data_IF_045271477327
#
_entry.id   IF_045271477327
#
_cell.length_a   1.000
_cell.length_b   1.000
_cell.length_c   1.000
_cell.angle_alpha   90.00
_cell.angle_beta   90.00
_cell.angle_gamma   90.00
#
_symmetry.space_group_name_H-M   'P 1'
#
loop_
_entity.id
_entity.type
_entity.pdbx_description
1 polymer ?
#
# COMPACT_ATOMS: atom_id res chain seq x y z
N UNK A 1 1.80 84.53 -37.98
CA UNK A 1 1.80 83.21 -38.06
C UNK A 1 2.61 82.31 -38.19
N UNK A 2 2.41 80.37 -37.35
CA UNK A 2 2.39 79.60 -37.43
C UNK A 2 3.98 78.46 -38.51
N UNK A 3 4.53 78.51 -36.96
CA UNK A 3 5.06 76.64 -37.62
C UNK A 3 6.04 76.32 -38.45
N UNK A 4 7.02 75.52 -38.53
CA UNK A 4 7.03 74.14 -37.74
C UNK A 4 8.54 74.08 -37.78
N UNK A 5 9.33 73.91 -36.80
CA UNK A 5 9.66 72.61 -36.37
C UNK A 5 11.08 71.63 -36.44
N UNK A 6 11.83 71.37 -35.48
CA UNK A 6 12.49 70.36 -35.65
C UNK A 6 13.22 69.94 -34.26
N UNK A 7 12.77 68.50 -33.50
CA UNK A 7 12.57 68.04 -32.56
C UNK A 7 13.81 67.29 -32.30
N UNK A 8 14.94 67.38 -31.44
CA UNK A 8 15.99 65.95 -31.33
C UNK A 8 15.61 66.44 -29.55
N UNK A 9 15.02 65.11 -28.74
CA UNK A 9 15.28 65.05 -27.32
C UNK A 9 15.84 63.96 -27.20
N UNK A 10 16.65 63.83 -25.92
CA UNK A 10 17.39 62.02 -25.86
C UNK A 10 16.62 61.94 -24.52
N UNK A 11 16.45 60.48 -24.97
CA UNK A 11 15.11 59.12 -24.09
C UNK A 11 16.79 59.05 -23.21
N UNK A 12 16.44 59.22 -21.88
CA UNK A 12 16.99 58.17 -20.95
C UNK A 12 16.40 57.45 -20.49
N UNK A 13 16.59 56.19 -20.70
CA UNK A 13 15.58 54.84 -20.24
C UNK A 13 15.48 53.54 -18.91
N UNK A 14 14.81 54.46 -18.17
CA UNK A 14 14.77 53.89 -16.74
C UNK A 14 14.83 51.99 -16.81
N UNK A 15 15.84 51.06 -16.72
CA UNK A 15 15.03 49.85 -16.45
C UNK A 15 14.94 49.76 -15.09
N UNK A 16 13.66 49.25 -15.25
CA UNK A 16 12.92 48.53 -14.04
C UNK A 16 13.51 47.34 -13.92
N UNK A 17 14.28 46.98 -12.80
CA UNK A 17 14.40 45.58 -12.44
C UNK A 17 13.16 44.46 -11.88
N UNK A 18 12.26 44.26 -12.49
CA UNK A 18 11.32 43.63 -11.96
C UNK A 18 12.32 42.32 -11.03
N UNK A 19 11.62 42.90 -9.50
CA UNK A 19 11.61 41.66 -8.45
C UNK A 19 10.62 40.72 -8.65
N UNK A 20 10.41 39.78 -9.29
CA UNK A 20 9.87 38.96 -8.81
C UNK A 20 10.01 38.57 -7.30
N UNK A 21 8.57 39.04 -6.89
CA UNK A 21 7.81 38.12 -5.95
C UNK A 21 8.28 36.74 -5.65
N UNK A 22 9.36 36.18 -4.91
CA UNK A 22 9.71 34.50 -4.86
C UNK A 22 8.22 34.43 -4.48
N UNK A 23 7.78 33.22 -4.99
CA UNK A 23 6.08 32.40 -4.69
C UNK A 23 7.01 32.01 -3.30
N UNK A 24 6.06 31.80 -2.74
CA UNK A 24 5.94 31.23 -1.15
C UNK A 24 6.26 29.83 -1.14
N UNK A 25 7.58 29.48 -1.06
CA UNK A 25 7.88 27.66 -0.93
C UNK A 25 6.85 27.57 -0.82
N UNK A 26 6.44 25.70 -1.00
CA UNK A 26 5.82 25.08 -1.12
C UNK A 26 5.25 24.59 0.40
N UNK A 27 4.33 24.30 1.09
CA UNK A 27 4.01 24.08 2.60
C UNK A 27 3.59 22.63 2.87
N UNK A 28 4.91 21.43 2.59
CA UNK A 28 3.99 20.46 3.09
C UNK A 28 2.79 19.97 3.41
N UNK A 29 2.63 20.68 4.64
CA UNK A 29 1.51 20.52 6.02
C UNK A 29 -0.07 20.88 5.56
N UNK A 30 0.07 21.48 4.29
CA UNK A 30 -1.21 21.81 3.30
C UNK A 30 -1.68 20.76 3.00
N UNK A 31 -0.51 19.66 2.29
CA UNK A 31 -0.98 18.34 1.88
C UNK A 31 -2.03 17.48 2.77
N UNK A 32 -1.27 16.95 3.69
CA UNK A 32 -1.54 16.01 5.23
C UNK A 32 -2.18 16.79 5.87
N UNK A 33 -2.60 18.19 5.87
CA UNK A 33 -3.38 18.86 6.98
C UNK A 33 -5.06 18.85 6.27
N UNK A 34 -5.01 18.98 5.01
CA UNK A 34 -6.07 19.09 4.37
C UNK A 34 -7.12 18.25 4.46
N UNK A 35 -8.61 19.81 4.66
CA UNK A 35 -10.05 19.20 4.97
C UNK A 35 -11.10 18.72 3.89
N UNK A 36 -10.43 18.81 2.79
CA UNK A 36 -11.21 18.33 1.43
C UNK A 36 -10.23 18.24 0.32
N UNK A 37 -10.91 16.89 -0.41
CA UNK A 37 -9.93 16.87 -1.53
C UNK A 37 -9.42 17.18 -2.65
N UNK A 38 -10.47 18.49 -2.74
CA UNK A 38 -9.81 19.88 -3.11
C UNK A 38 -8.78 20.03 -3.07
N UNK A 39 -8.85 20.53 -1.76
CA UNK A 39 -7.85 21.74 -0.73
C UNK A 39 -6.49 20.51 -1.08
N UNK A 40 -6.68 19.30 -0.72
CA UNK A 40 -5.24 18.11 -0.62
C UNK A 40 -4.78 18.40 -2.30
N UNK A 41 -5.31 18.15 -3.27
CA UNK A 41 -5.36 17.97 -4.88
C UNK A 41 -4.38 18.98 -5.28
N UNK A 42 -4.92 20.32 -5.20
CA UNK A 42 -4.20 21.87 -4.91
C UNK A 42 -2.96 21.19 -4.23
N UNK A 43 -3.07 21.27 -3.06
CA UNK A 43 -1.65 21.55 -2.65
C UNK A 43 -0.66 20.34 -3.26
N UNK A 44 -0.93 18.60 -3.73
CA UNK A 44 -0.57 18.14 -3.85
C UNK A 44 0.09 18.34 -5.30
N UNK A 45 -0.65 19.25 -6.62
CA UNK A 45 -0.25 19.86 -7.67
C UNK A 45 1.10 21.23 -7.53
N UNK A 46 1.31 21.66 -6.23
CA UNK A 46 1.91 22.43 -5.63
C UNK A 46 3.26 21.94 -5.50
N UNK A 47 2.98 20.78 -4.63
CA UNK A 47 4.56 19.97 -4.44
C UNK A 47 4.93 19.72 -5.53
N UNK A 48 3.94 18.65 -6.64
CA UNK A 48 4.78 17.76 -7.85
C UNK A 48 5.42 18.97 -8.79
N UNK A 49 4.93 20.38 -8.82
CA UNK A 49 5.31 21.36 -9.83
C UNK A 49 6.75 21.55 -9.14
N UNK A 50 7.05 21.97 -7.60
CA UNK A 50 7.92 22.06 -7.25
C UNK A 50 9.42 21.05 -7.00
N UNK A 51 8.46 19.47 -7.01
CA UNK A 51 9.04 18.38 -6.73
C UNK A 51 10.43 18.16 -7.69
N UNK A 52 10.82 18.60 -9.12
CA UNK A 52 12.18 18.53 -9.62
C UNK A 52 13.19 19.41 -8.66
N UNK A 53 13.09 20.07 -7.93
CA UNK A 53 13.93 21.22 -7.55
C UNK A 53 13.84 21.59 -6.06
N UNK A 54 13.12 20.59 -5.41
CA UNK A 54 13.16 20.81 -4.08
C UNK A 54 12.83 19.29 -3.37
N UNK A 55 13.85 19.02 -3.02
CA UNK A 55 13.76 17.39 -2.46
C UNK A 55 12.51 16.71 -1.17
N UNK A 56 11.88 18.60 -0.61
CA UNK A 56 11.20 18.43 0.32
C UNK A 56 9.84 18.13 -0.13
N UNK A 57 9.55 18.53 -1.46
CA UNK A 57 8.41 18.84 -2.01
C UNK A 57 8.14 17.28 -2.92
N UNK A 58 9.27 16.80 -2.85
CA UNK A 58 9.22 15.79 -3.90
C UNK A 58 8.90 14.60 -2.81
N UNK A 59 9.68 14.39 -2.23
CA UNK A 59 9.15 13.53 -0.92
C UNK A 59 7.53 14.08 -0.23
N UNK A 60 6.85 15.17 0.02
CA UNK A 60 5.89 15.38 0.23
C UNK A 60 4.75 14.68 -1.36
N UNK A 61 4.78 15.33 -1.99
CA UNK A 61 3.88 14.47 -3.17
C UNK A 61 4.31 13.10 -3.50
N UNK A 62 5.21 12.44 -2.75
CA UNK A 62 5.27 11.19 -3.47
C UNK A 62 4.22 10.04 -2.05
N UNK A 63 4.45 10.72 -0.89
CA UNK A 63 3.70 10.34 0.20
C UNK A 63 2.16 10.81 0.30
N UNK A 64 1.94 11.77 -0.75
CA UNK A 64 0.44 12.36 -0.96
C UNK A 64 -0.18 11.68 -2.35
N UNK A 65 0.60 11.03 -3.40
CA UNK A 65 -0.02 10.05 -3.94
C UNK A 65 0.11 8.66 -3.31
N UNK A 66 0.79 8.05 -2.26
CA UNK A 66 0.50 7.58 -1.98
C UNK A 66 -1.22 7.20 -1.28
N UNK A 67 -1.26 8.48 -0.30
CA UNK A 67 -2.52 8.17 0.28
C UNK A 67 -3.62 8.68 -0.82
N UNK A 68 -3.48 9.19 -1.72
CA UNK A 68 -4.90 9.25 -2.99
C UNK A 68 -4.77 7.73 -3.41
N UNK A 69 -4.03 7.12 -3.77
CA UNK A 69 -4.03 6.06 -4.13
C UNK A 69 -4.70 5.21 -3.50
N UNK A 70 -4.36 4.94 -1.93
CA UNK A 70 -5.63 3.89 -0.91
C UNK A 70 -6.99 4.91 -0.95
N UNK A 71 -6.48 6.06 -1.15
CA UNK A 71 -8.02 6.90 -1.46
C UNK A 71 -9.13 6.33 -2.66
N UNK A 72 -8.19 6.61 -3.85
CA UNK A 72 -8.96 5.87 -5.04
C UNK A 72 -9.39 4.53 -5.10
N UNK A 73 -8.74 3.35 -4.31
CA UNK A 73 -9.18 2.22 -3.91
C UNK A 73 -10.68 2.20 -3.09
N UNK A 74 -10.37 3.01 -1.60
CA UNK A 74 -11.75 2.78 -0.99
C UNK A 74 -12.84 3.55 -0.85
N UNK A 75 -12.77 4.95 -1.85
CA UNK A 75 -14.06 5.54 -2.81
C UNK A 75 -14.61 4.73 -3.76
N UNK A 76 -13.31 3.30 -4.24
CA UNK A 76 -14.15 2.57 -5.25
C UNK A 76 -15.31 1.67 -4.98
N UNK A 77 -13.99 1.20 -3.71
CA UNK A 77 -15.09 -0.25 -2.35
C UNK A 77 -16.38 0.50 -2.32
N UNK A 78 -16.45 2.20 -1.53
CA UNK A 78 -18.08 2.50 -1.47
C UNK A 78 -18.47 2.87 -1.89
N UNK A 79 -18.56 3.20 -3.04
CA UNK A 79 -19.22 3.47 -3.72
C UNK A 79 -20.24 2.66 -4.62
N UNK A 80 -19.26 1.45 -4.33
CA UNK A 80 -20.32 0.01 -4.99
C UNK A 80 -20.56 -0.88 -3.19
N UNK A 81 -20.62 -0.17 -2.38
CA UNK A 81 -21.11 -0.98 -0.86
C UNK A 81 -20.71 -2.00 -0.62
N UNK A 82 -18.94 -2.19 -0.77
CA UNK A 82 -18.05 -2.86 -0.47
C UNK A 82 -18.84 -3.53 1.64
N UNK A 83 -18.39 -4.52 1.70
CA UNK A 83 -18.53 -5.02 2.62
C UNK A 83 -17.59 -5.89 3.03
N UNK A 84 -16.58 -5.37 4.26
CA UNK A 84 -15.13 -6.03 4.72
C UNK A 84 -15.78 -7.80 5.54
N UNK A 85 -14.90 -8.50 4.90
CA UNK A 85 -15.00 -9.93 5.90
C UNK A 85 -14.43 -10.15 7.40
N UNK A 86 -15.27 -9.71 8.03
CA UNK A 86 -14.47 -10.36 9.41
C UNK A 86 -12.99 -11.56 9.61
N UNK A 87 -14.12 -12.26 9.11
CA UNK A 87 -13.47 -13.51 9.35
C UNK A 87 -12.36 -14.40 9.02
N UNK A 88 -11.96 -13.80 7.17
CA UNK A 88 -10.56 -13.72 6.35
C UNK A 88 -10.11 -12.42 5.61
N UNK A 89 -9.14 -12.17 5.64
CA UNK A 89 -8.50 -11.54 4.91
C UNK A 89 -8.46 -11.40 3.58
N UNK A 90 -9.17 -10.45 2.53
CA UNK A 90 -8.34 -10.45 1.48
C UNK A 90 -7.36 -9.53 1.18
N UNK A 91 -6.17 -9.48 0.38
CA UNK A 91 -5.14 -8.99 0.16
C UNK A 91 -5.84 -7.58 -0.24
N UNK A 92 -5.18 -6.33 -0.51
CA UNK A 92 -5.66 -4.99 -0.76
C UNK A 92 -7.35 -4.81 0.04
N UNK A 93 -8.30 -5.27 -0.14
CA UNK A 93 -9.48 -5.18 0.47
C UNK A 93 -9.59 -5.28 1.88
N UNK A 94 -8.73 -4.74 3.04
CA UNK A 94 -8.39 -4.38 4.29
C UNK A 94 -8.91 -2.85 4.69
N UNK A 95 -9.48 -1.89 3.79
CA UNK A 95 -10.14 -0.62 4.01
C UNK A 95 -11.09 -0.61 5.15
N UNK A 96 -11.26 -0.16 5.99
CA UNK A 96 -12.42 -0.01 6.84
C UNK A 96 -13.27 1.08 6.00
N UNK A 97 -13.84 0.44 5.41
CA UNK A 97 -14.77 1.63 4.46
C UNK A 97 -15.60 2.01 5.24
N UNK A 98 -16.66 3.09 5.14
CA UNK A 98 -18.38 3.47 5.70
C UNK A 98 -19.10 2.25 4.62
N UNK A 99 -20.34 2.42 5.35
CA UNK A 99 -21.15 1.79 4.65
C UNK A 99 -22.09 2.74 3.88
N UNK A 100 -21.87 1.95 2.75
CA UNK A 100 -22.78 3.29 1.12
C UNK A 100 -24.49 2.70 1.16
N UNK A 101 -25.52 3.48 1.64
CA UNK A 101 -26.73 3.79 1.68
C UNK A 101 -27.47 3.37 0.37
N UNK A 102 -26.67 3.82 -0.29
CA UNK A 102 -27.07 3.53 -2.13
C UNK A 102 -26.08 3.23 -3.04
N UNK A 103 -25.58 1.92 -2.87
CA UNK A 103 -24.50 1.54 -3.98
C UNK A 103 -25.02 1.46 -5.08
N UNK A 104 -23.79 1.81 -6.44
CA UNK A 104 -24.04 1.78 -7.52
C UNK A 104 -23.90 0.34 -7.91
N UNK A 105 -24.11 0.21 -9.60
CA UNK A 105 -24.07 -0.97 -9.97
C UNK A 105 -22.48 -1.08 -10.32
N UNK A 106 -22.33 -2.61 -10.15
CA UNK A 106 -20.59 -2.79 -10.26
C UNK A 106 -20.68 -3.99 -11.43
N UNK A 107 -19.30 -3.45 -12.75
CA UNK A 107 -18.85 -4.77 -13.28
C UNK A 107 -17.56 -4.93 -13.37
N UNK A 108 -17.31 -6.38 -13.70
CA UNK A 108 -16.07 -6.84 -13.94
C UNK A 108 -15.41 -5.76 -13.75
N UNK A 109 -15.25 -5.23 -15.29
CA UNK A 109 -14.78 -4.21 -15.91
C UNK A 109 -14.17 -2.93 -15.32
N UNK A 110 -14.97 -2.64 -14.01
CA UNK A 110 -15.78 -1.77 -13.66
C UNK A 110 -14.29 -1.87 -12.18
N UNK A 111 -14.52 -3.20 -11.62
CA UNK A 111 -13.51 -3.16 -10.58
C UNK A 111 -12.26 -3.45 -11.11
N UNK A 112 -11.97 -4.13 -12.11
CA UNK A 112 -10.51 -4.15 -12.65
C UNK A 112 -9.76 -2.87 -12.94
N UNK A 113 -11.16 -1.98 -13.39
CA UNK A 113 -10.25 -0.33 -13.74
C UNK A 113 -9.78 0.62 -12.44
N UNK A 114 -10.56 0.17 -11.77
CA UNK A 114 -10.54 0.80 -10.20
C UNK A 114 -8.70 -0.19 -9.81
N UNK A 115 -8.55 -1.58 -9.56
CA UNK A 115 -7.20 -1.88 -9.47
C UNK A 115 -6.24 -1.17 -10.48
N UNK A 116 -6.88 -1.02 -11.45
CA UNK A 116 -5.35 -0.29 -12.26
C UNK A 116 -5.26 1.07 -11.90
N UNK A 117 -6.12 1.73 -11.77
CA UNK A 117 -5.64 2.81 -11.26
C UNK A 117 -4.94 2.99 -9.97
N UNK A 118 -5.90 2.37 -9.10
CA UNK A 118 -4.99 2.48 -7.90
C UNK A 118 -3.32 1.79 -7.99
N UNK A 119 -2.95 1.06 -8.86
CA UNK A 119 -1.84 0.64 -9.11
C UNK A 119 -0.88 1.55 -10.04
N UNK A 120 -1.40 2.61 -10.66
CA UNK A 120 -0.63 3.40 -11.13
C UNK A 120 -0.59 4.87 -10.52
N UNK A 121 -1.37 5.24 -9.29
CA UNK A 121 -0.97 6.30 -8.60
C UNK A 121 -0.01 5.26 -7.38
N UNK A 122 0.43 4.50 -7.25
CA UNK A 122 1.38 3.47 -6.47
C UNK A 122 2.54 3.65 -7.13
N UNK A 123 2.30 3.18 -8.46
CA UNK A 123 3.60 3.42 -9.19
C UNK A 123 4.30 5.23 -9.71
N UNK A 124 3.15 6.12 -9.15
CA UNK A 124 3.49 7.64 -9.75
C UNK A 124 4.27 7.78 -7.97
N UNK A 125 3.58 7.25 -6.92
CA UNK A 125 4.47 7.65 -5.51
C UNK A 125 5.22 6.96 -5.87
N UNK A 126 6.11 5.90 -5.75
CA UNK A 126 6.98 5.00 -5.71
C UNK A 126 8.39 5.67 -6.75
N UNK A 127 7.82 6.18 -7.73
CA UNK A 127 8.48 7.34 -8.66
C UNK A 127 9.38 8.30 -7.95
N UNK A 128 7.96 8.62 -7.67
CA UNK A 128 8.43 10.14 -6.76
C UNK A 128 9.15 10.45 -5.49
N UNK A 129 8.73 9.36 -4.86
CA UNK A 129 9.88 9.44 -3.46
C UNK A 129 11.28 8.45 -4.07
N UNK A 130 11.11 7.47 -5.13
CA UNK A 130 12.63 7.29 -5.46
C UNK A 130 13.59 8.66 -6.50
N UNK A 131 12.78 9.95 -6.42
CA UNK A 131 13.38 10.64 -7.35
C UNK A 131 14.52 11.84 -5.83
N UNK A 132 13.82 11.66 -4.51
CA UNK A 132 14.55 11.94 -3.59
C UNK A 132 15.89 11.62 -3.55
N UNK A 133 16.86 12.58 -3.13
CA UNK A 133 18.32 12.24 -3.14
C UNK A 133 18.87 10.97 -2.02
N UNK A 134 19.95 10.74 -1.76
CA UNK A 134 19.96 9.68 -0.71
C UNK A 134 20.16 10.60 0.21
N UNK A 135 20.87 11.52 0.03
CA UNK A 135 21.49 12.47 1.25
C UNK A 135 20.75 13.74 1.11
N UNK A 136 19.35 13.93 0.98
CA UNK A 136 18.33 14.61 1.43
C UNK A 136 18.43 14.59 2.80
N UNK A 137 18.53 16.21 3.20
CA UNK A 137 18.21 16.56 4.45
C UNK A 137 16.13 16.71 4.75
N UNK A 138 15.62 15.48 5.05
CA UNK A 138 14.35 15.61 4.97
C UNK A 138 13.53 15.21 6.47
N UNK A 139 12.55 16.31 7.20
CA UNK A 139 12.48 16.43 8.24
C UNK A 139 10.65 17.11 8.28
N UNK A 140 9.99 16.11 8.43
CA UNK A 140 8.60 16.23 8.43
C UNK A 140 7.97 16.29 9.33
N UNK A 141 7.11 16.96 10.26
CA UNK A 141 6.37 16.68 11.59
C UNK A 141 4.76 16.80 10.89
N UNK A 142 4.23 15.43 11.07
CA UNK A 142 3.01 14.80 10.35
C UNK A 142 1.94 14.56 11.61
N UNK A 143 0.98 14.62 11.94
CA UNK A 143 -0.35 14.25 12.82
C UNK A 143 -1.13 13.33 12.40
N UNK A 144 -0.95 12.35 12.33
CA UNK A 144 -1.63 11.10 12.17
C UNK A 144 -3.34 11.22 12.53
N UNK A 145 -3.59 12.50 13.45
CA UNK A 145 -5.39 12.31 13.60
C UNK A 145 -5.65 13.74 12.93
N UNK A 146 -4.48 14.56 11.66
CA UNK A 146 -5.04 15.21 11.05
C UNK A 146 -4.81 14.45 8.81
N UNK A 147 -4.02 13.69 9.32
CA UNK A 147 -3.79 13.24 7.97
C UNK A 147 -4.80 12.25 7.82
N UNK A 148 -5.47 12.68 6.48
CA UNK A 148 -6.95 11.63 6.24
C UNK A 148 -7.50 11.55 4.60
N UNK A 149 -7.88 10.30 4.50
CA UNK A 149 -7.87 10.28 3.22
C UNK A 149 -9.61 9.90 2.94
N UNK A 150 -10.57 10.45 1.75
CA UNK A 150 -11.53 10.38 1.77
C UNK A 150 -12.34 9.03 1.54
N UNK A 151 -12.81 8.51 2.25
CA UNK A 151 -13.03 6.81 2.28
C UNK A 151 -14.43 6.64 1.24
N UNK A 152 -15.05 7.65 1.65
CA UNK A 152 -16.95 7.33 1.46
C UNK A 152 -17.02 7.91 0.13
N UNK A 153 -15.88 8.75 -0.43
CA UNK A 153 -16.13 9.64 -1.68
C UNK A 153 -16.94 10.95 -1.84
N UNK A 154 -17.67 11.69 -0.63
CA UNK A 154 -18.20 12.70 -0.12
C UNK A 154 -16.91 14.48 -0.53
N UNK A 155 -16.09 14.31 -0.48
CA UNK A 155 -14.96 15.13 -1.14
C UNK A 155 -14.66 16.02 0.28
N UNK A 156 -15.33 15.88 1.42
CA UNK A 156 -14.69 15.90 2.85
C UNK A 156 -13.76 15.21 3.23
N UNK A 157 -12.65 15.32 3.95
CA UNK A 157 -12.14 14.57 4.71
C UNK A 157 -12.02 14.80 6.30
N UNK A 158 -12.87 13.48 6.36
CA UNK A 158 -13.55 14.11 8.18
C UNK A 158 -13.17 13.07 8.72
N UNK A 159 -12.77 13.32 10.66
CA UNK A 159 -12.01 13.55 11.67
C UNK A 159 -11.74 11.53 11.86
N UNK A 160 -12.81 10.99 11.40
CA UNK A 160 -12.51 9.98 11.53
C UNK A 160 -12.37 8.57 9.75
N UNK A 161 -11.79 9.52 9.41
CA UNK A 161 -11.33 8.77 8.32
C UNK A 161 -9.54 9.12 8.18
N UNK A 162 -8.97 9.92 9.24
CA UNK A 162 -8.19 10.38 9.80
C UNK A 162 -7.33 8.59 10.10
N UNK A 163 -5.57 9.08 9.71
CA UNK A 163 -5.13 7.69 9.51
C UNK A 163 -4.88 6.96 11.03
N UNK A 164 -5.21 8.01 12.03
CA UNK A 164 -5.33 7.18 13.45
C UNK A 164 -6.43 6.76 13.48
N UNK A 165 -7.84 6.83 12.90
CA UNK A 165 -8.92 6.31 12.82
C UNK A 165 -9.13 4.99 12.25
N UNK A 166 -8.28 4.98 11.07
CA UNK A 166 -8.09 4.27 10.56
C UNK A 166 -7.02 2.85 10.99
N UNK A 167 -6.29 3.15 11.45
CA UNK A 167 -5.69 2.08 11.98
C UNK A 167 -6.39 1.55 13.21
N UNK A 168 -6.69 2.32 13.86
CA UNK A 168 -7.40 2.44 15.03
C UNK A 168 -8.26 1.07 14.52
N UNK A 169 -9.12 1.32 13.37
CA UNK A 169 -10.13 0.38 13.15
C UNK A 169 -9.98 -1.09 12.86
N UNK A 170 -8.24 -1.27 12.11
CA UNK A 170 -7.70 -2.15 11.84
C UNK A 170 -7.15 -3.32 12.85
N UNK A 171 -6.69 -2.64 13.77
CA UNK A 171 -6.34 -2.45 15.16
C UNK A 171 -7.07 -3.47 16.13
N UNK A 172 -8.60 -3.69 15.86
CA UNK A 172 -9.70 -4.06 16.95
C UNK A 172 -9.65 -5.84 17.14
N UNK A 173 -8.62 -6.00 17.57
CA UNK A 173 -8.03 -7.27 18.33
C UNK A 173 -7.25 -6.84 19.68
N UNK A 174 -6.74 -5.60 19.77
CA UNK A 174 -6.39 -4.84 20.77
C UNK A 174 -6.71 -4.18 21.32
N UNK A 175 -6.59 -3.76 22.82
CA UNK A 175 -7.65 -2.98 23.63
C UNK A 175 -7.31 -1.89 23.31
N UNK A 176 -8.47 -0.54 23.72
CA UNK A 176 -8.73 0.74 22.83
C UNK A 176 -7.92 1.63 23.99
N UNK A 177 -7.37 1.48 25.40
CA UNK A 177 -7.15 1.89 26.37
C UNK A 177 -6.00 2.84 26.64
N UNK A 178 -4.93 2.55 25.51
CA UNK A 178 -4.10 3.24 25.37
C UNK A 178 -3.57 3.80 23.81
N UNK A 179 -3.90 4.97 24.07
CA UNK A 179 -3.88 5.99 22.45
C UNK A 179 -3.01 6.75 23.46
N UNK A 180 -1.55 6.87 23.00
CA UNK A 180 -0.32 7.34 23.58
C UNK A 180 -0.50 9.26 23.65
N UNK A 181 0.00 9.61 24.62
CA UNK A 181 0.12 11.64 24.17
C UNK A 181 0.57 11.13 22.52
N UNK A 182 -0.59 12.00 21.54
CA UNK A 182 0.08 12.97 20.42
C UNK A 182 0.69 11.70 19.31
N UNK A 183 -0.31 11.64 18.60
CA UNK A 183 0.09 10.50 17.72
C UNK A 183 0.72 11.61 16.22
N UNK A 184 2.18 12.24 16.57
CA UNK A 184 2.69 13.43 16.13
C UNK A 184 4.26 12.55 15.86
N UNK A 185 4.15 12.57 14.06
CA UNK A 185 5.93 11.83 13.96
C UNK A 185 6.30 12.45 13.17
N UNK A 186 8.23 12.74 13.03
CA UNK A 186 9.19 13.54 12.40
C UNK A 186 8.70 12.49 11.23
N UNK A 187 8.70 12.66 10.01
CA UNK A 187 8.66 12.01 8.88
C UNK A 187 10.34 12.27 8.15
N UNK A 188 10.84 11.39 7.95
CA UNK A 188 12.57 11.79 7.54
C UNK A 188 12.75 10.61 6.14
N UNK A 189 13.91 10.47 5.72
CA UNK A 189 14.65 9.62 4.62
C UNK A 189 14.44 8.42 4.77
N UNK A 190 14.51 8.13 6.01
CA UNK A 190 14.43 6.45 6.25
C UNK A 190 12.81 6.18 5.82
N UNK A 191 12.29 6.74 6.25
CA UNK A 191 10.66 6.58 6.38
C UNK A 191 9.93 6.88 4.64
N UNK A 192 10.67 7.32 4.07
CA UNK A 192 10.62 7.39 2.44
C UNK A 192 10.82 6.27 2.05
N UNK A 193 11.83 5.28 2.26
CA UNK A 193 12.20 4.22 1.55
C UNK A 193 11.18 3.24 2.17
N UNK A 194 10.65 3.08 3.08
CA UNK A 194 9.73 2.26 3.72
C UNK A 194 8.40 2.78 2.99
N UNK A 195 7.69 3.64 3.02
CA UNK A 195 6.49 4.05 1.91
C UNK A 195 6.96 3.69 0.45
N UNK A 196 7.91 3.89 0.29
CA UNK A 196 7.94 3.63 -1.39
C UNK A 196 8.31 2.04 -1.45
N UNK A 197 8.38 1.03 -0.29
CA UNK A 197 8.82 -0.14 0.00
C UNK A 197 6.98 -0.90 -0.25
N UNK A 198 6.29 0.10 0.58
CA UNK A 198 5.22 -0.39 0.53
C UNK A 198 3.93 0.03 -0.35
N UNK A 199 4.76 0.62 -1.41
CA UNK A 199 4.05 0.88 -2.72
C UNK A 199 4.39 -0.32 -3.72
N UNK A 200 5.96 -0.39 -3.43
CA UNK A 200 5.88 -1.80 -4.23
C UNK A 200 5.66 -3.27 -3.64
N UNK A 201 5.06 -3.31 -2.59
CA UNK A 201 4.66 -4.66 -2.38
C UNK A 201 2.74 -4.31 -2.71
N UNK A 202 1.92 -3.18 -2.48
CA UNK A 202 1.07 -3.03 -3.00
C UNK A 202 0.96 -2.92 -4.65
N UNK A 203 1.84 -2.62 -5.67
CA UNK A 203 1.80 -2.92 -6.94
C UNK A 203 2.18 -4.16 -6.92
N UNK A 204 2.45 -5.07 -6.52
CA UNK A 204 2.73 -6.47 -6.47
C UNK A 204 1.45 -7.47 -6.62
N UNK A 205 0.81 -6.82 -5.15
CA UNK A 205 -0.69 -8.07 -5.13
C UNK A 205 -1.68 -7.04 -6.31
N UNK A 206 -1.20 -6.02 -6.63
CA UNK A 206 -2.67 -5.24 -7.78
C UNK A 206 -1.89 -5.93 -9.09
N UNK A 207 -0.77 -5.98 -9.35
CA UNK A 207 -0.17 -6.37 -10.79
C UNK A 207 -0.56 -8.23 -10.64
N UNK A 208 -0.42 -9.06 -9.66
CA UNK A 208 -0.74 -9.98 -9.59
C UNK A 208 -2.59 -10.45 -9.92
N UNK A 209 -3.33 -9.64 -9.22
CA UNK A 209 -4.16 -9.68 -9.50
C UNK A 209 -4.85 -10.08 -11.30
N UNK A 210 -4.20 -8.11 -11.84
CA UNK A 210 -4.45 -8.05 -12.32
C UNK A 210 -3.81 -8.58 -13.77
N UNK A 211 -2.76 -9.36 -13.62
CA UNK A 211 -2.24 -10.72 -14.13
C UNK A 211 -3.08 -11.69 -14.83
N UNK A 212 -4.71 -11.92 -14.03
CA UNK A 212 -5.25 -12.83 -14.48
C UNK A 212 -6.91 -12.74 -14.38
N UNK A 213 -7.38 -13.32 -15.33
CA UNK A 213 -9.03 -12.58 -15.34
C UNK A 213 -9.46 -13.71 -14.56
N UNK A 214 -10.24 -13.19 -13.96
CA UNK A 214 -11.03 -13.59 -12.24
C UNK A 214 -12.57 -13.33 -12.27
N UNK A 215 -12.97 -12.63 -13.72
CA UNK A 215 -14.13 -12.83 -14.08
C UNK A 215 -15.50 -13.40 -13.01
N UNK A 216 -14.64 -15.16 -13.66
CA UNK A 216 -15.31 -16.18 -13.13
C UNK A 216 -16.05 -16.13 -11.71
N UNK A 217 -14.51 -15.28 -10.58
CA UNK A 217 -14.97 -15.41 -9.32
C UNK A 217 -15.84 -14.29 -9.21
N UNK A 218 -15.72 -13.00 -9.47
CA UNK A 218 -16.45 -12.09 -9.48
C UNK A 218 -17.90 -12.47 -9.80
N UNK A 219 -18.40 -12.26 -10.57
CA UNK A 219 -19.81 -13.09 -11.48
C UNK A 219 -20.15 -13.96 -10.19
N UNK A 220 -19.48 -14.75 -9.77
CA UNK A 220 -19.93 -16.16 -9.06
C UNK A 220 -19.82 -16.06 -7.45
N UNK A 221 -19.06 -15.03 -7.23
CA UNK A 221 -18.61 -15.00 -5.51
C UNK A 221 -18.71 -13.75 -5.04
N UNK A 222 -18.46 -12.51 -5.69
CA UNK A 222 -18.72 -10.62 -5.57
C UNK A 222 -19.54 -10.61 -4.61
N UNK A 223 -20.72 -11.30 -4.48
CA UNK A 223 -22.15 -10.64 -4.36
C UNK A 223 -22.24 -10.84 -2.88
N UNK A 224 -20.77 -11.31 -2.16
CA UNK A 224 -21.01 -11.60 -0.66
C UNK A 224 -20.05 -10.35 -0.33
N UNK A 225 -19.36 -9.69 -0.92
CA UNK A 225 -18.19 -8.93 -0.90
C UNK A 225 -19.14 -7.47 -1.31
N UNK A 226 -20.01 -7.31 -1.90
CA UNK A 226 -20.72 -5.88 -2.50
C UNK A 226 -22.10 -6.54 -2.57
N UNK A 227 -22.82 -7.06 -1.94
CA UNK A 227 -24.06 -7.32 -1.39
C UNK A 227 -25.73 -6.55 -2.41
N UNK A 228 -25.17 -5.24 -2.54
CA UNK A 228 -26.37 -4.34 -3.31
C UNK A 228 -25.59 -3.82 -4.48
N UNK A 229 -24.47 -4.27 -4.79
CA UNK A 229 -23.95 -3.80 -6.08
C UNK A 229 -24.68 -4.12 -7.62
N UNK A 230 -25.60 -5.29 -7.70
CA UNK A 230 -26.40 -5.23 -9.10
C UNK A 230 -25.30 -6.36 -9.63
N UNK A 231 -24.64 -7.59 -8.55
CA UNK A 231 -23.83 -8.71 -8.96
C UNK A 231 -24.83 -9.82 -9.67
N UNK A 232 -24.28 -10.30 -10.75
CA UNK A 232 -25.17 -11.62 -10.96
C UNK A 232 -25.56 -12.29 -10.50
N UNK A 233 -25.17 -13.15 -9.02
CA UNK A 233 -26.18 -13.87 -8.43
C UNK A 233 -26.59 -13.18 -6.81
N UNK A 234 -26.69 -11.85 -7.15
CA UNK A 234 -26.89 -11.29 -5.97
C UNK A 234 -28.61 -11.40 -5.54
N UNK A 235 -29.50 -11.32 -6.57
CA UNK A 235 -30.86 -11.32 -6.00
C UNK A 235 -31.31 -13.01 -5.86
N UNK A 236 -30.61 -13.76 -6.44
CA UNK A 236 -30.31 -15.06 -5.87
C UNK A 236 -29.89 -15.68 -4.61
N UNK A 237 -28.61 -15.30 -4.25
CA UNK A 237 -27.86 -15.80 -3.36
C UNK A 237 -28.11 -14.82 -1.84
N UNK A 238 -28.14 -13.56 -2.18
CA UNK A 238 -27.85 -12.27 -0.97
C UNK A 238 -29.23 -12.51 0.05
N UNK A 239 -29.03 -13.08 1.28
CA UNK A 239 -30.50 -13.36 2.35
C UNK A 239 -31.22 -11.90 2.22
N UNK A 240 -32.57 -11.96 2.32
CA UNK A 240 -32.98 -10.98 2.53
C UNK A 240 -33.80 -10.71 3.51
N UNK A 241 -33.12 -11.06 4.46
CA UNK A 241 -33.36 -10.95 6.02
C UNK A 241 -32.36 -10.16 6.60
N UNK A 242 -31.10 -9.60 6.03
CA UNK A 242 -30.34 -8.85 6.42
C UNK A 242 -29.65 -9.91 7.40
N UNK A 243 -29.35 -10.88 7.16
CA UNK A 243 -28.35 -11.82 8.48
C UNK A 243 -27.16 -11.13 8.51
N UNK A 244 -26.41 -9.66 8.89
CA UNK A 244 -25.41 -9.41 8.93
C UNK A 244 -24.38 -9.51 9.66
N UNK A 245 -24.17 -10.85 10.14
CA UNK A 245 -23.09 -11.40 10.84
C UNK A 245 -22.20 -10.97 10.01
N UNK A 246 -21.04 -10.65 9.99
CA UNK A 246 -19.78 -10.06 9.56
C UNK A 246 -18.80 -11.53 9.27
N UNK A 247 -18.76 -12.64 10.17
CA UNK A 247 -18.23 -13.51 10.14
C UNK A 247 -18.58 -14.91 8.98
N UNK A 248 -17.95 -15.18 8.42
CA UNK A 248 -17.89 -16.68 6.94
C UNK A 248 -19.15 -17.32 8.45
N UNK A 249 -18.80 -18.13 9.46
CA UNK A 249 -19.02 -19.01 10.59
C UNK A 249 -20.65 -18.46 10.60
N UNK A 250 -21.13 -17.48 10.59
CA UNK A 250 -22.09 -16.97 11.17
C UNK A 250 -23.64 -17.61 10.61
N UNK A 251 -23.10 -18.30 9.07
CA UNK A 251 -24.06 -19.25 8.98
C UNK A 251 -24.00 -20.02 7.49
N UNK A 252 -24.58 -20.56 7.41
CA UNK A 252 -24.46 -21.85 6.02
C UNK A 252 -24.24 -20.91 4.97
N UNK A 253 -24.81 -19.95 4.63
CA UNK A 253 -24.91 -18.94 3.27
C UNK A 253 -23.60 -18.66 2.98
N UNK A 254 -23.18 -17.90 4.17
CA UNK A 254 -21.80 -17.30 4.08
C UNK A 254 -20.35 -18.39 3.67
N UNK A 255 -20.79 -19.73 4.90
CA UNK A 255 -19.79 -20.67 4.12
C UNK A 255 -19.73 -21.23 2.69
N UNK A 256 -21.29 -21.19 2.14
CA UNK A 256 -21.41 -21.62 1.38
C UNK A 256 -20.42 -20.86 0.20
N UNK A 257 -20.66 -19.33 0.03
CA UNK A 257 -19.89 -18.04 -0.52
C UNK A 257 -18.44 -18.40 -0.43
N UNK A 258 -18.30 -18.67 0.66
CA UNK A 258 -16.70 -18.79 0.88
C UNK A 258 -16.20 -19.77 0.01
N UNK A 259 -16.84 -21.06 0.08
CA UNK A 259 -16.38 -22.06 -0.28
C UNK A 259 -16.55 -22.28 -2.09
N UNK A 260 -17.23 -21.27 -2.31
CA UNK A 260 -17.43 -20.98 -3.90
C UNK A 260 -16.65 -20.01 -4.19
N UNK A 261 -16.16 -18.81 -3.39
CA UNK A 261 -15.39 -18.18 -3.31
C UNK A 261 -13.75 -19.20 -3.99
N UNK A 262 -13.40 -19.61 -3.21
CA UNK A 262 -12.42 -20.27 -2.71
C UNK A 262 -12.47 -21.68 -4.06
N UNK A 263 -13.40 -22.04 -4.31
CA UNK A 263 -13.63 -22.86 -5.57
C UNK A 263 -13.43 -22.23 -6.98
N UNK A 264 -13.58 -20.81 -7.02
CA UNK A 264 -13.58 -20.03 -8.01
C UNK A 264 -12.12 -19.33 -8.31
N UNK A 265 -11.71 -19.39 -7.62
CA UNK A 265 -9.92 -19.12 -7.33
C UNK A 265 -9.45 -20.00 -8.54
N UNK A 266 -9.75 -20.00 -10.18
CA UNK A 266 -9.16 -21.15 -10.97
C UNK A 266 -8.78 -20.25 -12.07
N UNK A 267 -7.54 -19.28 -12.17
CA UNK A 267 -7.63 -17.44 -12.96
C UNK A 267 -6.54 -17.94 -13.75
N UNK A 268 -7.42 -17.89 -15.16
CA UNK A 268 -6.66 -17.67 -16.69
C UNK A 268 -5.98 -17.02 -16.46
N UNK A 269 -4.29 -16.98 -17.18
CA UNK A 269 -3.44 -15.74 -17.01
C UNK A 269 -3.90 -14.83 -18.57
N UNK A 270 -4.13 -13.63 -17.96
CA UNK A 270 -4.31 -12.84 -19.74
C UNK A 270 -3.01 -11.64 -19.76
N UNK A 271 -2.20 -11.49 -18.42
CA UNK A 271 -1.43 -10.57 -18.66
C UNK A 271 -0.05 -10.50 -18.07
N UNK A 272 0.30 -11.67 -18.46
CA UNK A 272 1.68 -12.55 -17.94
C UNK A 272 2.62 -11.54 -17.44
N UNK A 273 3.02 -10.29 -18.29
CA UNK A 273 3.77 -9.48 -18.08
C UNK A 273 3.63 -8.85 -16.92
N UNK A 274 2.54 -8.96 -15.96
CA UNK A 274 2.09 -8.03 -14.18
C UNK A 274 2.62 -9.24 -13.58
N UNK A 275 2.95 -10.53 -13.74
CA UNK A 275 3.48 -11.80 -12.96
C UNK A 275 5.13 -11.35 -12.57
N UNK A 276 5.95 -10.92 -13.33
CA UNK A 276 7.12 -10.86 -13.59
C UNK A 276 7.17 -9.52 -13.01
N UNK A 277 6.55 -8.64 -13.17
CA UNK A 277 6.42 -6.96 -12.62
C UNK A 277 6.30 -7.26 -11.12
N UNK A 278 4.66 -7.95 -10.52
CA UNK A 278 4.93 -8.39 -9.24
C UNK A 278 6.27 -8.89 -8.84
N UNK A 279 7.69 -9.49 -9.57
CA UNK A 279 8.22 -10.22 -8.26
C UNK A 279 9.31 -9.17 -8.83
N UNK A 280 9.31 -8.34 -9.80
CA UNK A 280 10.32 -7.29 -9.75
C UNK A 280 10.08 -6.50 -8.55
N UNK A 281 8.61 -6.07 -8.22
CA UNK A 281 8.07 -5.30 -7.17
C UNK A 281 8.35 -5.80 -6.13
N UNK A 282 8.40 -6.84 -5.35
CA UNK A 282 8.78 -7.61 -4.19
C UNK A 282 10.13 -7.66 -3.90
N UNK A 283 11.21 -7.31 -5.09
CA UNK A 283 12.38 -7.54 -5.39
C UNK A 283 13.00 -6.10 -4.75
N UNK A 284 12.26 -5.65 -5.42
CA UNK A 284 12.55 -3.50 -5.53
C UNK A 284 12.22 -3.31 -3.52
N UNK A 285 11.31 -3.36 -3.06
CA UNK A 285 10.60 -3.88 -1.57
C UNK A 285 11.78 -4.26 -0.63
N UNK A 286 12.17 -5.14 -1.02
CA UNK A 286 13.27 -5.97 -0.47
C UNK A 286 14.78 -5.09 -0.34
N UNK A 287 14.69 -4.66 -1.33
CA UNK A 287 16.23 -3.77 -1.80
C UNK A 287 15.80 -2.23 -0.98
N UNK A 288 14.65 -1.64 -0.87
CA UNK A 288 14.15 -0.45 -0.12
C UNK A 288 14.34 -0.64 1.39
N UNK A 289 13.74 -1.87 1.63
CA UNK A 289 14.09 -2.34 3.00
C UNK A 289 15.17 -2.00 3.70
N UNK A 290 16.14 -2.60 2.94
CA UNK A 290 17.42 -2.46 3.41
C UNK A 290 18.38 -1.29 3.14
N UNK A 291 18.02 -0.74 1.94
CA UNK A 291 18.05 1.12 2.16
C UNK A 291 17.24 1.49 3.30
N UNK A 292 16.30 1.61 3.58
CA UNK A 292 15.45 2.17 4.69
C UNK A 292 16.46 1.32 6.41
N UNK A 293 16.52 0.65 6.69
CA UNK A 293 17.54 0.07 7.61
C UNK A 293 18.62 0.63 7.59
N UNK A 294 19.43 1.11 6.40
CA UNK A 294 20.49 1.80 6.41
C UNK A 294 20.67 3.47 7.08
N UNK A 295 19.81 3.89 6.21
CA UNK A 295 19.08 5.47 6.99
C UNK A 295 19.39 4.80 8.25
N UNK A 296 18.01 4.33 9.05
CA UNK A 296 17.44 3.97 10.28
C UNK A 296 18.78 4.12 11.56
N UNK A 297 20.08 3.36 10.65
CA UNK A 297 21.34 3.42 11.54
C UNK A 297 22.30 4.43 11.23
N UNK A 298 22.28 4.97 10.50
CA UNK A 298 22.55 6.86 10.28
C UNK A 298 22.18 7.59 11.34
N UNK A 299 20.65 7.57 11.80
CA UNK A 299 20.19 8.69 12.48
C UNK A 299 21.33 8.32 14.32
N UNK A 300 21.01 9.56 14.56
CA UNK A 300 21.58 9.86 15.84
C UNK A 300 20.58 10.29 16.76
N UNK A 301 19.33 11.26 16.34
CA UNK A 301 18.55 11.32 16.95
C UNK A 301 17.76 10.34 17.35
N UNK A 302 16.19 10.97 18.03
CA UNK A 302 15.39 10.16 18.72
C UNK A 302 13.96 11.14 18.78
N UNK A 303 13.88 11.65 17.37
CA UNK A 303 12.80 12.84 17.16
C UNK A 303 11.82 12.13 16.73
N UNK A 304 10.37 12.17 18.00
CA UNK A 304 9.17 11.29 17.55
C UNK A 304 9.51 10.38 16.14
N UNK A 305 9.73 9.49 16.27
CA UNK A 305 10.59 8.22 15.23
C UNK A 305 9.46 7.50 15.07
N UNK A 306 8.96 7.39 13.66
CA UNK A 306 7.57 6.64 12.90
C UNK A 306 8.36 5.38 13.03
N UNK A 307 9.62 5.11 12.51
CA UNK A 307 10.45 3.40 12.50
C UNK A 307 11.91 3.57 13.28
N UNK A 308 11.72 3.43 14.74
CA UNK A 308 12.55 3.39 15.64
C UNK A 308 13.95 2.56 15.40
N UNK A 309 14.85 2.59 15.41
CA UNK A 309 15.96 1.35 15.34
C UNK A 309 16.64 1.22 16.53
N UNK A 310 17.39 0.38 17.13
CA UNK A 310 17.95 -0.08 17.85
C UNK A 310 18.40 0.61 19.46
N UNK A 311 18.92 1.88 18.50
CA UNK A 311 19.94 2.87 19.50
C UNK A 311 18.45 3.95 19.87
N UNK A 312 17.38 4.18 18.93
CA UNK A 312 16.54 4.50 19.83
C UNK A 312 15.46 3.98 20.58
N UNK A 313 15.87 4.50 21.73
CA UNK A 313 14.83 3.73 22.89
C UNK A 313 13.68 3.81 23.04
N UNK A 314 12.46 3.15 23.27
CA UNK A 314 11.14 3.02 23.37
C UNK A 314 10.42 2.18 22.50
N UNK A 315 9.42 1.73 23.23
CA UNK A 315 8.14 0.96 22.57
C UNK A 315 7.40 2.07 21.27
N UNK A 316 7.27 1.71 20.21
CA UNK A 316 6.77 2.23 18.98
C UNK A 316 5.06 2.21 20.04
N UNK A 317 4.77 3.95 19.70
CA UNK A 317 3.22 4.13 20.52
C UNK A 317 2.10 3.08 19.62
N UNK A 318 2.53 3.11 18.22
CA UNK A 318 0.91 2.73 17.86
C UNK A 318 1.19 0.67 17.61
N UNK A 319 2.42 -0.05 17.79
CA UNK A 319 2.76 -1.12 17.83
C UNK A 319 3.33 -1.86 19.22
N UNK A 320 3.38 -0.97 19.90
CA UNK A 320 4.56 -1.49 20.85
C UNK A 320 5.72 -2.25 20.64
N UNK A 321 6.02 -2.32 19.87
CA UNK A 321 7.68 -2.76 19.21
C UNK A 321 8.58 -2.35 20.11
N UNK A 322 9.67 -3.28 20.29
CA UNK A 322 10.83 -2.57 20.71
C UNK A 322 11.45 -3.46 20.53
N UNK A 323 12.52 -2.60 19.24
CA UNK A 323 13.21 -3.05 17.96
C UNK A 323 14.90 -3.07 18.64
N UNK A 324 15.32 -4.47 18.84
CA UNK A 324 16.68 -4.79 19.30
C UNK A 324 17.63 -4.96 17.80
N UNK A 325 18.67 -4.98 18.37
CA UNK A 325 19.95 -5.63 17.20
C UNK A 325 19.62 -7.15 16.84
N UNK A 326 19.23 -7.84 17.88
CA UNK A 326 18.21 -9.48 17.50
C UNK A 326 17.77 -9.21 16.37
N UNK A 327 16.15 -8.25 16.74
CA UNK A 327 15.52 -8.05 15.74
C UNK A 327 15.62 -7.89 14.55
N UNK A 328 17.01 -7.17 14.35
CA UNK A 328 17.23 -5.96 12.78
C UNK A 328 17.85 -7.53 12.48
N UNK A 329 19.21 -7.86 13.06
CA UNK A 329 19.48 -8.85 12.21
C UNK A 329 18.81 -10.07 11.73
N UNK A 330 17.32 -10.72 12.67
CA UNK A 330 16.84 -11.72 12.12
C UNK A 330 15.69 -10.96 10.66
N UNK A 331 15.38 -9.92 10.72
CA UNK A 331 15.13 -9.37 9.52
C UNK A 331 15.75 -9.30 8.26
N UNK A 332 16.56 -8.92 8.21
CA UNK A 332 17.75 -9.30 7.32
C UNK A 332 18.24 -10.48 7.10
N UNK A 333 18.17 -11.79 8.03
CA UNK A 333 17.66 -12.83 7.35
C UNK A 333 16.71 -13.45 6.80
N UNK A 334 15.67 -12.53 6.88
CA UNK A 334 14.25 -12.55 6.57
C UNK A 334 14.24 -12.07 5.26
N UNK A 335 15.02 -11.01 5.02
CA UNK A 335 14.98 -10.73 3.65
C UNK A 335 15.81 -11.24 2.75
N UNK A 336 16.84 -11.54 3.50
CA UNK A 336 17.51 -12.37 2.22
C UNK A 336 17.30 -13.97 2.06
N UNK A 337 16.22 -14.29 2.99
CA UNK A 337 15.24 -15.51 2.83
C UNK A 337 15.08 -15.61 1.68
N UNK A 338 13.85 -14.09 2.06
CA UNK A 338 12.64 -13.74 0.85
C UNK A 338 13.01 -13.31 -0.57
N UNK A 339 14.46 -12.95 -0.56
CA UNK A 339 15.35 -12.42 -1.88
C UNK A 339 16.04 -13.84 -2.71
N UNK A 340 16.04 -14.78 -1.80
CA UNK A 340 16.73 -16.36 -2.38
C UNK A 340 15.45 -17.05 -3.44
N UNK A 341 14.59 -16.79 -2.07
CA UNK A 341 13.02 -17.66 -2.91
C UNK A 341 12.89 -17.19 -4.15
N UNK A 342 12.22 -15.60 -4.01
CA UNK A 342 12.33 -14.73 -5.14
C UNK A 342 13.28 -14.72 -6.59
N UNK A 343 14.68 -15.04 -5.93
CA UNK A 343 15.61 -15.57 -7.51
C UNK A 343 15.48 -16.44 -7.62
N UNK A 344 14.66 -18.05 -7.06
CA UNK A 344 15.25 -18.95 -6.77
C UNK A 344 16.31 -19.90 -6.76
N UNK A 345 16.79 -19.10 -5.99
CA UNK A 345 18.14 -19.98 -5.21
C UNK A 345 18.06 -20.75 -4.18
N UNK A 346 16.87 -20.38 -3.40
CA UNK A 346 15.88 -21.71 -2.31
C UNK A 346 14.63 -21.74 -2.91
N UNK A 347 14.13 -23.03 -3.11
CA UNK A 347 12.91 -23.53 -3.44
C UNK A 347 12.01 -23.36 -1.87
N UNK A 348 11.04 -23.17 -2.15
CA UNK A 348 9.57 -23.33 -1.05
C UNK A 348 9.09 -24.86 -1.17
N UNK A 349 9.24 -24.83 0.13
CA UNK A 349 8.48 -26.37 0.34
C UNK A 349 7.10 -26.70 -0.09
N UNK A 350 7.15 -27.85 -0.55
CA UNK A 350 5.81 -28.31 -0.15
C UNK A 350 5.13 -29.60 0.48
N UNK A 351 4.20 -29.73 1.35
CA UNK A 351 4.05 -30.44 2.18
C UNK A 351 3.80 -31.93 1.62
N UNK A 352 3.38 -31.80 0.64
CA UNK A 352 3.32 -33.43 -0.11
C UNK A 352 4.57 -34.20 -1.25
N UNK A 353 5.49 -33.64 -1.01
CA UNK A 353 6.57 -33.36 -2.19
C UNK A 353 8.05 -33.10 -1.46
N UNK A 354 8.68 -34.03 -0.89
CA UNK A 354 9.80 -34.18 -0.20
C UNK A 354 11.04 -34.16 -0.95
N UNK A 355 10.76 -34.45 -2.25
CA UNK A 355 12.27 -34.25 -2.60
C UNK A 355 12.63 -33.17 -3.88
N UNK A 356 11.81 -32.45 -4.10
CA UNK A 356 11.68 -31.19 -4.82
C UNK A 356 10.74 -29.71 -3.80
N UNK A 357 11.32 -28.55 -4.52
CA UNK A 357 10.28 -27.70 -3.88
C UNK A 357 9.94 -26.90 -4.88
N UNK A 358 9.12 -25.92 -4.70
CA UNK A 358 8.69 -24.99 -6.10
C UNK A 358 9.29 -23.33 -5.93
N UNK A 359 9.97 -23.38 -6.86
CA UNK A 359 10.98 -22.50 -7.59
C UNK A 359 9.77 -20.88 -7.88
N UNK A 360 10.06 -20.30 -7.14
CA UNK A 360 9.45 -19.01 -7.08
C UNK A 360 9.71 -18.00 -8.24
N UNK A 361 10.75 -18.14 -8.42
CA UNK A 361 11.28 -17.51 -9.81
C UNK A 361 10.91 -18.13 -10.89
N UNK A 362 10.48 -19.21 -11.36
CA UNK A 362 9.65 -19.24 -12.23
C UNK A 362 8.32 -19.61 -12.15
N UNK A 363 7.45 -19.60 -10.94
CA UNK A 363 6.07 -19.13 -10.44
C UNK A 363 5.76 -17.77 -11.02
N UNK A 364 6.57 -16.72 -10.98
CA UNK A 364 6.24 -15.35 -11.57
C UNK A 364 6.46 -15.23 -13.08
N UNK A 365 8.07 -15.97 -13.48
CA UNK A 365 8.01 -15.29 -14.68
C UNK A 365 8.19 -16.12 -15.89
N UNK A 366 7.41 -17.85 -15.38
CA UNK A 366 6.61 -18.71 -16.62
C UNK A 366 5.11 -19.20 -16.04
N UNK A 367 4.31 -17.76 -15.57
CA UNK A 367 2.94 -17.88 -15.47
C UNK A 367 1.82 -19.22 -16.13
N UNK A 368 1.38 -19.66 -15.44
CA UNK A 368 0.28 -20.77 -15.62
C UNK A 368 -0.96 -20.30 -14.75
N UNK A 369 -1.93 -20.26 -15.42
CA UNK A 369 -3.40 -20.58 -14.79
C UNK A 369 -3.25 -20.83 -13.09
N UNK A 370 -3.77 -19.53 -12.24
CA UNK A 370 -3.48 -19.84 -11.10
C UNK A 370 -4.81 -20.17 -10.44
N UNK A 371 -4.77 -21.54 -9.77
CA UNK A 371 -5.67 -22.51 -9.10
C UNK A 371 -5.56 -22.36 -7.74
N UNK A 372 -5.71 -21.93 -6.94
CA UNK A 372 -5.69 -21.86 -5.26
C UNK A 372 -5.45 -23.50 -4.62
N UNK A 373 -6.61 -24.14 -4.63
CA UNK A 373 -7.24 -25.31 -4.53
C UNK A 373 -6.06 -26.37 -5.07
N UNK A 374 -5.71 -25.85 -6.17
CA UNK A 374 -4.79 -26.82 -6.79
C UNK A 374 -3.17 -26.79 -6.43
N UNK A 375 -2.76 -25.81 -5.90
CA UNK A 375 -1.75 -24.91 -5.67
C UNK A 375 -1.42 -25.26 -4.19
N UNK A 376 -2.54 -25.03 -3.53
CA UNK A 376 -2.61 -25.72 -2.22
C UNK A 376 -2.45 -27.54 -2.20
N UNK A 377 -3.10 -28.32 -3.23
CA UNK A 377 -3.25 -29.56 -2.84
C UNK A 377 -2.09 -30.26 -4.16
N UNK A 378 -0.90 -29.51 -4.91
CA UNK A 378 0.19 -29.66 -5.51
C UNK A 378 0.15 -29.68 -7.17
N UNK A 379 -0.78 -30.10 -7.52
CA UNK A 379 -1.14 -30.00 -9.25
C UNK A 379 -0.91 -29.28 -10.17
N UNK A 380 -1.35 -27.47 -9.71
CA UNK A 380 -1.03 -26.88 -10.04
C UNK A 380 0.25 -25.93 -9.97
N UNK A 381 1.38 -26.48 -8.90
CA UNK A 381 2.55 -26.02 -8.85
C UNK A 381 3.52 -27.50 -9.18
N UNK A 382 3.19 -28.17 -9.59
CA UNK A 382 3.81 -29.12 -10.67
C UNK A 382 4.97 -28.71 -11.55
N UNK A 383 4.18 -27.71 -12.33
CA UNK A 383 5.26 -27.31 -13.38
C UNK A 383 6.36 -26.17 -12.78
N UNK A 384 6.24 -26.08 -11.76
CA UNK A 384 7.73 -25.20 -10.42
C UNK A 384 8.15 -25.73 -10.20
N UNK A 385 8.06 -27.31 -9.93
CA UNK A 385 8.81 -28.14 -8.69
C UNK A 385 9.89 -28.69 -9.59
N UNK A 386 11.29 -28.18 -8.90
CA UNK A 386 12.52 -28.64 -9.10
C UNK A 386 13.46 -28.75 -7.68
N UNK A 387 14.79 -29.74 -8.47
CA UNK A 387 15.50 -30.03 -6.93
C UNK A 387 16.41 -29.06 -7.17
N UNK A 388 16.51 -29.02 -5.52
CA UNK A 388 17.70 -27.44 -5.14
C UNK A 388 17.70 -28.15 -3.64
N UNK A 389 18.45 -26.96 -3.19
CA UNK A 389 18.01 -26.23 -1.93
C UNK A 389 16.58 -25.79 -1.39
N UNK A 390 15.93 -27.02 -0.72
CA UNK A 390 14.63 -26.17 -0.17
C UNK A 390 14.81 -26.01 0.89
N UNK A 391 13.92 -24.33 1.16
CA UNK A 391 13.89 -24.14 2.43
C UNK A 391 12.72 -25.04 3.49
N UNK A 392 13.65 -24.97 4.66
CA UNK A 392 13.46 -25.95 5.89
C UNK A 392 12.28 -25.22 6.63
N UNK A 393 11.48 -26.09 7.30
CA UNK A 393 10.91 -25.66 8.58
C UNK A 393 11.86 -24.62 10.10
N UNK A 394 13.09 -25.68 10.03
CA UNK A 394 13.74 -25.06 10.76
C UNK A 394 14.48 -23.72 10.86
N UNK A 395 14.81 -23.42 9.57
CA UNK A 395 15.29 -21.95 8.81
C UNK A 395 14.05 -20.75 9.26
N UNK A 396 13.33 -21.28 9.04
CA UNK A 396 12.04 -20.26 9.22
C UNK A 396 11.59 -20.21 10.29
N UNK A 397 11.11 -21.30 11.57
CA UNK A 397 10.89 -21.44 13.24
C UNK A 397 12.18 -20.83 13.40
N UNK A 398 13.54 -20.59 13.56
CA UNK A 398 14.68 -19.84 13.90
C UNK A 398 14.48 -18.19 13.68
N UNK A 399 13.99 -17.66 12.26
CA UNK A 399 14.16 -16.51 12.09
C UNK A 399 12.37 -16.04 13.02
N UNK A 400 11.64 -16.84 12.63
CA UNK A 400 10.33 -16.13 13.74
C UNK A 400 10.85 -16.49 15.07
N UNK A 401 11.58 -17.17 15.87
CA UNK A 401 11.22 -16.97 17.20
C UNK A 401 12.52 -15.44 17.69
N UNK A 402 12.86 -15.13 17.07
CA UNK A 402 13.56 -13.67 17.13
C UNK A 402 12.49 -12.56 17.38
N UNK A 403 11.16 -12.68 16.58
CA UNK A 403 10.28 -11.69 16.90
C UNK A 403 9.26 -11.72 17.99
N UNK A 404 9.60 -12.85 19.17
CA UNK A 404 8.61 -13.34 20.48
C UNK A 404 7.57 -12.82 20.29
N UNK A 405 6.82 -12.39 21.37
CA UNK A 405 5.40 -12.14 21.37
C UNK A 405 4.63 -11.02 20.86
N UNK A 406 4.95 -9.90 20.24
CA UNK A 406 4.64 -9.55 19.13
C UNK A 406 5.05 -9.92 17.63
N UNK A 407 5.68 -10.65 17.53
CA UNK A 407 5.09 -11.81 16.24
C UNK A 407 5.91 -11.29 15.28
N UNK A 408 6.43 -11.93 13.99
CA UNK A 408 7.31 -11.71 12.68
C UNK A 408 6.07 -11.25 11.75
N UNK A 409 5.18 -11.53 12.17
CA UNK A 409 3.74 -11.17 10.78
C UNK A 409 3.45 -9.25 11.48
N UNK A 410 3.76 -9.29 12.84
CA UNK A 410 3.30 -7.68 12.85
C UNK A 410 4.68 -6.65 12.44
N UNK A 411 5.83 -7.34 12.22
CA UNK A 411 7.14 -6.47 11.80
C UNK A 411 7.38 -7.03 10.54
N UNK A 412 7.01 -8.16 10.03
CA UNK A 412 6.62 -7.98 8.33
C UNK A 412 5.51 -6.36 7.98
N UNK A 413 4.27 -6.90 8.22
CA UNK A 413 3.20 -5.65 7.96
C UNK A 413 3.78 -4.71 8.62
N UNK A 414 4.56 -3.83 9.27
CA UNK A 414 4.88 -2.74 9.76
C UNK A 414 6.41 -2.52 9.29
N UNK A 415 7.29 -3.42 8.75
CA UNK A 415 8.91 -2.72 8.50
C UNK A 415 8.99 -3.45 6.93
N UNK A 416 7.71 -3.80 6.58
CA UNK A 416 7.98 -4.24 5.03
C UNK A 416 7.86 -5.62 4.83
#
# INVERSE_FOLDING_TARGET
MKRFSSLLASTLVLLVLVVSAGAAAPQPSALFEAKSVTDRDSALATLEAAAPSDPASAYAAGAGEFFTALETLASGLHRHGFESPQSFMLPLMRLPVPENPNPQPLTYEEFRAILVTFRDRLQKSAATLGSVPAEADIGMVIDLTRLGIDLNGDGAIAPDESAAAIMAALSRGGSPDSVASSLTFRFDRADGYWLQGYAEFLMAQADFWLAHDFKNTFDGSFHMLFPRAKLPLQDTLVPLDGGMGRSIFSSEWRLADFISLVHLINWPVVEPKRRQAARRHLLEMIRLSREDWTAIRAETDNDHEWLPGPQQKGANPLTGLDVGEEQVQAWFAALTMAEDLLEGRILLPHFRIADKGINMKRFFDEPKPFDLVLSITGPAIAPYLESGKILTGEEFDQIQRQFGGAGFLTFAVWFN
#
